data_IF_101708918310
#
_entry.id   IF_101708918310
#
_cell.length_a   1.000
_cell.length_b   1.000
_cell.length_c   1.000
_cell.angle_alpha   90.00
_cell.angle_beta   90.00
_cell.angle_gamma   90.00
#
_symmetry.space_group_name_H-M   'P 1'
#
loop_
_entity.id
_entity.type
_entity.pdbx_description
1 polymer ?
#
# COMPACT_ATOMS: atom_id res chain seq x y z
N UNK A 1 7.06 16.19 16.07
CA UNK A 1 6.59 15.59 15.25
C UNK A 1 6.84 15.29 13.86
N UNK A 2 6.21 14.21 13.06
CA UNK A 2 6.80 13.64 12.17
C UNK A 2 6.31 12.75 11.25
N UNK A 3 6.00 12.60 9.87
CA UNK A 3 5.69 11.34 9.37
C UNK A 3 6.18 10.00 8.99
N UNK A 4 5.98 9.01 8.32
CA UNK A 4 6.75 7.96 8.04
C UNK A 4 5.47 6.49 7.75
N UNK A 5 6.11 5.84 6.85
CA UNK A 5 5.52 4.89 6.61
C UNK A 5 5.94 3.42 6.76
N UNK A 6 5.08 2.88 7.72
CA UNK A 6 5.36 1.83 8.37
C UNK A 6 4.29 0.64 7.72
N UNK A 7 4.65 -0.44 8.09
CA UNK A 7 4.00 -1.65 8.16
C UNK A 7 3.05 -2.14 9.62
N UNK A 8 2.03 -1.97 9.30
CA UNK A 8 1.06 -2.51 10.47
C UNK A 8 0.19 -3.95 10.12
N UNK A 9 0.19 -4.34 11.55
CA UNK A 9 -0.01 -5.68 11.53
C UNK A 9 -1.74 -5.14 12.01
N UNK A 10 -3.07 -5.62 11.54
CA UNK A 10 -4.35 -5.20 11.93
C UNK A 10 -5.47 -6.43 11.63
N UNK A 11 -6.74 -6.38 12.26
CA UNK A 11 -7.28 -7.31 11.80
C UNK A 11 -8.55 -6.59 11.09
N UNK A 12 -8.43 -7.44 9.69
CA UNK A 12 -9.64 -6.81 8.65
C UNK A 12 -10.89 -7.30 9.87
N UNK A 13 -12.06 -5.98 9.65
CA UNK A 13 -13.34 -5.54 9.88
C UNK A 13 -13.86 -6.64 9.53
N UNK A 14 -13.44 -7.25 8.46
CA UNK A 14 -14.51 -8.00 7.85
C UNK A 14 -14.68 -10.10 7.66
N UNK A 15 -13.13 -10.01 8.67
CA UNK A 15 -12.39 -11.87 8.66
C UNK A 15 -11.62 -11.77 9.93
N UNK A 16 -11.74 -12.94 10.22
CA UNK A 16 -11.04 -12.91 11.50
C UNK A 16 -9.13 -13.05 11.71
N UNK A 17 -8.92 -12.72 10.50
CA UNK A 17 -7.55 -13.71 10.23
C UNK A 17 -6.71 -12.01 10.02
N UNK A 18 -5.45 -11.66 10.40
CA UNK A 18 -4.80 -10.60 10.43
C UNK A 18 -4.50 -10.79 9.21
N UNK A 19 -4.21 -9.22 9.05
CA UNK A 19 -3.32 -8.51 7.24
C UNK A 19 -2.61 -7.36 8.01
N UNK A 20 -1.62 -7.70 6.76
CA UNK A 20 -0.36 -6.49 6.93
C UNK A 20 -0.29 -5.68 5.67
N UNK A 21 0.33 -4.49 5.89
CA UNK A 21 0.08 -3.52 5.61
C UNK A 21 1.11 -2.25 5.29
N UNK A 22 1.67 -1.37 4.83
CA UNK A 22 1.70 -0.61 4.32
C UNK A 22 0.77 1.11 5.14
N UNK A 23 1.24 1.66 5.74
CA UNK A 23 0.23 2.99 6.30
C UNK A 23 1.30 3.87 6.02
N UNK A 24 0.47 5.24 6.04
CA UNK A 24 0.99 6.57 6.37
C UNK A 24 0.90 6.92 7.82
N UNK A 25 1.73 7.28 8.78
CA UNK A 25 1.64 6.78 10.14
C UNK A 25 2.59 8.75 10.81
N UNK A 26 1.65 8.74 11.24
CA UNK A 26 1.78 10.37 12.36
C UNK A 26 2.77 9.88 13.70
N UNK A 27 3.84 10.71 13.98
CA UNK A 27 4.30 10.45 15.27
C UNK A 27 4.01 11.79 16.17
N UNK A 28 3.76 12.00 17.25
CA UNK A 28 3.60 13.28 17.87
C UNK A 28 4.78 13.60 18.43
N UNK A 29 4.56 14.40 19.07
CA UNK A 29 6.08 14.73 20.11
C UNK A 29 6.26 14.06 20.86
N UNK A 30 5.72 13.27 21.48
CA UNK A 30 5.95 12.11 22.45
C UNK A 30 6.60 10.68 21.87
N UNK A 31 6.58 10.79 20.61
CA UNK A 31 6.93 9.92 19.46
C UNK A 31 5.99 8.91 19.50
N UNK A 32 4.57 8.96 19.60
CA UNK A 32 3.73 8.37 19.63
C UNK A 32 2.68 8.15 18.64
N UNK A 33 2.67 6.73 17.86
CA UNK A 33 2.59 6.39 16.30
C UNK A 33 0.69 6.81 16.40
N UNK A 34 0.29 7.56 15.30
CA UNK A 34 -1.27 7.17 15.11
C UNK A 34 -1.51 7.42 13.49
N UNK A 35 -2.17 6.12 13.62
CA UNK A 35 -2.77 5.35 12.02
C UNK A 35 -2.94 6.88 10.52
N UNK A 36 -2.96 7.18 9.66
CA UNK A 36 -3.90 8.54 9.21
C UNK A 36 -3.20 7.89 7.82
N UNK A 37 -4.38 6.80 7.22
CA UNK A 37 -4.42 6.22 5.94
C UNK A 37 -4.81 4.78 5.66
N UNK A 38 -5.24 4.42 4.95
CA UNK A 38 -5.69 3.29 4.32
C UNK A 38 -4.40 2.47 4.26
N UNK A 39 -4.57 1.46 4.70
CA UNK A 39 -3.59 0.29 4.61
C UNK A 39 -3.95 -0.48 3.35
N UNK A 40 -2.84 -0.54 2.82
CA UNK A 40 -2.77 -1.53 1.58
C UNK A 40 -2.42 -3.36 2.33
N UNK A 41 -3.59 -3.96 2.01
CA UNK A 41 -3.66 -5.37 2.93
C UNK A 41 -3.37 -6.58 2.16
N UNK A 42 -2.20 -7.54 2.77
CA UNK A 42 -1.88 -8.79 2.36
C UNK A 42 -2.51 -9.50 3.29
N UNK A 43 -2.20 -10.78 3.00
CA UNK A 43 -2.39 -11.87 4.16
C UNK A 43 -1.13 -11.87 4.83
N UNK A 44 0.60 -11.91 4.26
CA UNK A 44 1.70 -12.23 4.77
C UNK A 44 2.70 -11.13 4.81
N UNK A 45 3.35 -11.41 5.66
CA UNK A 45 4.78 -9.66 5.65
C UNK A 45 5.57 -9.84 4.19
N UNK A 46 5.35 -11.47 4.15
CA UNK A 46 6.28 -11.59 2.34
C UNK A 46 5.42 -11.36 1.31
N UNK A 47 4.18 -11.66 1.54
CA UNK A 47 3.46 -11.07 0.41
C UNK A 47 3.45 -9.78 0.45
N UNK A 48 3.12 -9.04 1.64
CA UNK A 48 3.41 -7.37 1.18
C UNK A 48 4.77 -6.87 0.52
N UNK A 49 5.37 -7.46 0.94
CA UNK A 49 6.77 -7.20 -0.14
C UNK A 49 7.08 -7.45 -1.42
N UNK A 50 6.38 -8.76 -1.99
CA UNK A 50 6.14 -8.83 -3.25
C UNK A 50 5.16 -7.93 -3.72
N UNK A 51 3.92 -8.15 -3.12
CA UNK A 51 3.55 -6.99 -4.08
C UNK A 51 3.62 -5.38 -4.09
N UNK A 52 4.67 -5.10 -3.05
CA UNK A 52 5.37 -4.06 -2.78
C UNK A 52 6.70 -3.67 -4.42
N UNK A 53 7.03 -4.88 -3.85
CA UNK A 53 8.23 -4.95 -5.43
C UNK A 53 7.30 -5.18 -6.61
N UNK A 54 5.98 -5.65 -6.90
CA UNK A 54 4.98 -5.47 -8.67
C UNK A 54 4.78 -3.82 -8.64
N UNK A 55 4.61 -3.65 -7.37
CA UNK A 55 3.68 -2.00 -7.51
C UNK A 55 4.86 -0.92 -8.18
N UNK A 56 6.36 -1.27 -7.42
CA UNK A 56 7.12 -0.35 -8.15
C UNK A 56 7.87 -0.84 -9.17
N UNK A 57 7.69 -1.45 -9.51
CA UNK A 57 7.90 -2.21 -10.71
C UNK A 57 7.34 -1.53 -12.27
N UNK A 58 5.21 -1.45 -11.04
CA UNK A 58 4.51 -0.83 -12.40
C UNK A 58 4.58 0.82 -13.25
N UNK A 59 5.70 1.43 -12.00
CA UNK A 59 6.01 2.60 -12.31
C UNK A 59 7.28 2.34 -13.44
N UNK A 60 7.82 1.36 -13.39
CA UNK A 60 8.75 1.42 -14.97
C UNK A 60 8.41 0.99 -16.26
N UNK A 61 6.88 0.31 -16.01
CA UNK A 61 5.99 0.22 -17.13
C UNK A 61 5.30 1.48 -18.09
N UNK A 62 4.76 1.63 -19.58
CA UNK A 62 3.83 2.45 -19.92
C UNK A 62 3.24 2.82 -19.07
N UNK A 63 2.16 3.86 -19.78
CA UNK A 63 0.65 3.88 -18.70
C UNK A 63 -0.34 3.38 -20.01
N UNK A 64 -1.18 2.62 -19.06
CA UNK A 64 -2.18 2.20 -19.54
C UNK A 64 -3.53 3.55 -19.91
N UNK A 65 -3.74 3.67 -20.78
CA UNK A 65 -4.89 4.26 -20.97
C UNK A 65 -6.54 3.70 -21.68
N UNK A 66 -8.42 3.38 -20.84
CA UNK A 66 -8.85 2.79 -21.41
C UNK A 66 -9.73 3.30 -22.57
N UNK A 67 -9.20 3.21 -23.81
CA UNK A 67 -9.67 3.59 -24.81
C UNK A 67 -11.41 2.41 -25.64
N UNK A 68 -12.30 2.62 -25.17
CA UNK A 68 -13.48 1.76 -26.09
C UNK A 68 -13.65 0.80 -25.17
N UNK A 69 -13.54 0.65 -24.07
CA UNK A 69 -13.22 -0.66 -22.68
C UNK A 69 -11.95 -1.64 -23.21
N UNK A 70 -11.03 -1.35 -24.33
CA UNK A 70 -9.69 -1.76 -23.90
C UNK A 70 -8.09 -0.92 -23.44
N UNK A 71 -7.93 -1.34 -22.66
CA UNK A 71 -6.18 -1.15 -22.55
C UNK A 71 -5.24 -0.83 -23.68
N UNK A 72 -4.72 0.29 -23.76
CA UNK A 72 -3.96 0.97 -24.77
C UNK A 72 -3.11 1.22 -24.01
N UNK A 73 -1.55 0.66 -24.72
CA UNK A 73 -0.30 1.44 -24.28
C UNK A 73 -0.39 3.41 -24.46
N UNK A 74 0.07 3.88 -23.38
CA UNK A 74 0.73 5.08 -24.24
C UNK A 74 2.23 5.43 -23.37
N UNK A 75 2.66 5.83 -23.94
CA UNK A 75 4.00 6.55 -24.45
C UNK A 75 4.29 7.69 -24.27
N UNK A 76 4.58 8.41 -23.22
CA UNK A 76 4.56 9.93 -22.91
C UNK A 76 5.93 10.02 -23.54
#
# INVERSE_FOLDING_TARGET
MYWDYRVVEDKYPKSSKSCFGICEVHYDENHVPHIWGEIMPAESLDELKDDYEYMRKAFESPVLKVVDGKLVEVTE
#
